data_IF_462494393962
#
_entry.id   IF_462494393962
#
_cell.length_a   1.000
_cell.length_b   1.000
_cell.length_c   1.000
_cell.angle_alpha   90.00
_cell.angle_beta   90.00
_cell.angle_gamma   90.00
#
_symmetry.space_group_name_H-M   'P 1'
#
loop_
_entity.id
_entity.type
_entity.pdbx_description
1 polymer ?
#
# COMPACT_ATOMS: atom_id res chain seq x y z
N UNK A 1 -67.24 64.77 40.57
CA UNK A 1 -67.10 65.38 41.90
C UNK A 1 -67.38 64.26 43.58
N UNK A 2 -66.78 63.73 44.28
CA UNK A 2 -66.36 62.79 45.01
C UNK A 2 -66.63 61.65 44.85
N UNK A 3 -65.62 60.58 45.18
CA UNK A 3 -64.79 59.85 46.09
C UNK A 3 -65.34 58.44 47.09
N UNK A 4 -65.18 57.93 47.17
CA UNK A 4 -64.84 56.55 48.37
C UNK A 4 -65.74 55.45 47.66
N UNK A 5 -64.94 54.42 47.33
CA UNK A 5 -64.69 53.54 48.67
C UNK A 5 -63.98 52.11 48.35
N UNK A 6 -63.15 51.83 49.52
CA UNK A 6 -62.02 50.56 49.31
C UNK A 6 -62.77 49.45 49.86
N UNK A 7 -62.48 48.28 49.31
CA UNK A 7 -62.79 46.78 49.77
C UNK A 7 -61.59 46.16 49.55
N UNK A 8 -60.62 45.84 50.70
CA UNK A 8 -59.71 44.69 50.81
C UNK A 8 -60.51 42.84 50.89
N UNK A 9 -59.25 42.16 50.97
CA UNK A 9 -59.37 40.98 51.20
C UNK A 9 -59.93 39.18 50.63
N UNK A 10 -58.80 38.96 50.24
CA UNK A 10 -58.48 37.27 50.41
C UNK A 10 -59.45 36.10 49.69
N UNK A 11 -58.23 35.17 48.81
CA UNK A 11 -57.90 34.17 48.59
C UNK A 11 -59.21 33.51 47.80
N UNK A 12 -58.75 32.94 46.70
CA UNK A 12 -59.10 31.46 46.51
C UNK A 12 -57.74 31.01 45.63
N UNK A 13 -57.27 29.61 46.42
CA UNK A 13 -55.83 28.38 45.32
C UNK A 13 -56.69 27.68 44.52
N UNK A 14 -56.49 27.86 43.19
CA UNK A 14 -56.74 26.77 42.52
C UNK A 14 -55.25 26.25 41.58
N UNK A 15 -55.16 25.11 41.76
CA UNK A 15 -54.01 24.28 41.05
C UNK A 15 -54.34 23.91 39.44
N UNK A 16 -53.43 24.69 38.37
CA UNK A 16 -53.31 24.18 37.52
C UNK A 16 -52.29 23.65 36.66
N UNK A 17 -52.34 22.44 35.87
CA UNK A 17 -50.88 21.82 35.18
C UNK A 17 -49.79 22.25 34.01
N UNK A 18 -49.09 22.46 33.52
CA UNK A 18 -48.21 23.11 32.63
C UNK A 18 -47.88 22.02 31.62
N UNK A 19 -47.61 22.26 30.64
CA UNK A 19 -47.87 21.92 29.49
C UNK A 19 -46.67 22.70 28.43
N UNK A 20 -45.53 22.04 28.13
CA UNK A 20 -44.58 22.77 27.00
C UNK A 20 -44.71 22.63 26.07
N UNK A 21 -44.68 23.71 25.43
CA UNK A 21 -44.36 24.09 23.55
C UNK A 21 -43.25 24.31 23.77
N UNK A 22 -42.30 23.67 22.99
CA UNK A 22 -40.87 24.94 22.83
C UNK A 22 -41.40 24.86 20.89
N UNK A 23 -41.38 26.14 20.53
CA UNK A 23 -41.04 26.32 19.14
C UNK A 23 -39.41 26.93 19.11
N UNK A 24 -38.89 26.53 18.42
CA UNK A 24 -37.52 26.82 18.03
C UNK A 24 -37.26 27.06 16.71
N UNK A 25 -36.64 28.42 16.15
CA UNK A 25 -36.87 29.03 14.76
C UNK A 25 -34.91 29.44 14.76
N UNK A 26 -34.75 28.98 13.43
CA UNK A 26 -34.10 29.62 13.10
C UNK A 26 -32.04 29.40 13.22
N UNK A 27 -31.65 28.69 12.54
CA UNK A 27 -30.42 28.69 11.42
C UNK A 27 -29.23 27.78 11.73
N UNK A 28 -29.48 27.18 10.31
CA UNK A 28 -28.77 26.24 9.26
C UNK A 28 -27.73 27.03 8.84
N UNK A 29 -26.59 26.76 9.58
CA UNK A 29 -25.03 26.78 8.72
C UNK A 29 -25.06 25.46 7.99
N UNK A 30 -25.05 25.76 6.42
CA UNK A 30 -24.60 24.60 5.77
C UNK A 30 -23.13 24.04 5.75
N UNK A 31 -22.72 22.92 6.73
CA UNK A 31 -21.35 22.83 6.41
C UNK A 31 -21.29 22.02 5.36
N UNK A 32 -20.20 22.06 4.61
CA UNK A 32 -19.77 21.68 3.56
C UNK A 32 -19.16 20.77 4.25
N UNK A 33 -19.29 19.50 4.92
CA UNK A 33 -18.37 18.10 4.72
C UNK A 33 -17.95 17.87 3.72
N UNK A 34 -16.88 17.73 3.73
CA UNK A 34 -16.01 16.76 2.66
C UNK A 34 -16.68 15.43 2.37
N UNK A 35 -17.38 15.17 1.19
CA UNK A 35 -18.05 13.79 0.83
C UNK A 35 -16.66 12.74 1.25
N UNK A 36 -16.92 12.36 2.05
CA UNK A 36 -16.34 11.08 2.44
C UNK A 36 -16.26 9.84 1.01
N UNK A 37 -15.13 10.12 -0.18
CA UNK A 37 -15.17 9.41 -1.10
C UNK A 37 -15.16 8.05 -0.93
N UNK A 38 -15.94 7.20 -0.88
CA UNK A 38 -16.37 5.97 -0.33
C UNK A 38 -15.29 4.77 -1.16
N UNK A 39 -14.42 4.59 -0.88
CA UNK A 39 -13.36 3.79 -1.65
C UNK A 39 -13.49 2.79 -2.19
N UNK A 40 -13.52 2.74 -3.47
CA UNK A 40 -13.98 2.19 -4.57
C UNK A 40 -12.72 0.60 -4.20
N UNK A 41 -13.20 -0.22 -3.75
CA UNK A 41 -12.80 -1.56 -3.65
C UNK A 41 -12.46 -2.17 -5.10
N UNK A 42 -11.38 -2.11 -5.30
CA UNK A 42 -10.75 -3.08 -6.79
C UNK A 42 -11.04 -4.32 -6.80
N UNK A 43 -11.11 -4.92 -7.92
CA UNK A 43 -10.58 -6.51 -7.82
C UNK A 43 -9.82 -6.77 -8.98
N UNK A 44 -8.95 -7.66 -8.85
CA UNK A 44 -7.80 -7.78 -10.17
C UNK A 44 -9.03 -9.28 -10.74
N UNK A 45 -9.76 -9.39 -12.06
CA UNK A 45 -10.46 -10.53 -12.40
C UNK A 45 -9.80 -11.04 -13.93
N UNK A 46 -8.63 -12.08 -13.32
CA UNK A 46 -7.80 -12.54 -14.54
C UNK A 46 -9.05 -13.65 -14.81
N UNK A 47 -8.42 -13.56 -16.39
CA UNK A 47 -8.94 -14.29 -17.39
C UNK A 47 -9.13 -15.85 -17.55
N UNK A 48 -7.67 -15.81 -16.82
CA UNK A 48 -6.77 -17.47 -16.49
C UNK A 48 -6.47 -17.31 -15.18
N UNK A 49 -6.12 -18.60 -14.78
CA UNK A 49 -5.32 -18.73 -13.56
C UNK A 49 -4.56 -19.76 -13.66
N UNK A 50 -4.53 -20.52 -14.79
CA UNK A 50 -3.63 -22.14 -14.68
C UNK A 50 -2.83 -21.79 -15.73
N UNK A 51 -1.55 -21.37 -16.06
CA UNK A 51 -1.02 -21.21 -16.67
C UNK A 51 0.51 -22.20 -17.29
N UNK A 52 0.85 -22.60 -18.34
CA UNK A 52 2.08 -23.60 -18.07
C UNK A 52 3.13 -22.53 -17.84
N UNK A 53 4.75 -23.32 -17.89
CA UNK A 53 5.71 -22.48 -17.46
C UNK A 53 5.99 -22.05 -18.74
N UNK A 54 6.89 -20.90 -18.99
CA UNK A 54 7.56 -20.69 -20.24
C UNK A 54 6.49 -18.93 -20.69
N UNK A 55 6.88 -18.71 -21.63
CA UNK A 55 6.22 -17.65 -22.02
C UNK A 55 4.78 -17.86 -22.66
N UNK A 56 3.81 -16.27 -21.63
CA UNK A 56 2.59 -16.08 -21.60
C UNK A 56 1.96 -14.85 -21.57
N UNK A 57 0.55 -14.43 -21.97
CA UNK A 57 0.06 -13.25 -22.03
C UNK A 57 -0.98 -13.25 -21.11
N UNK A 58 -0.93 -12.49 -19.94
CA UNK A 58 -2.06 -12.21 -18.47
C UNK A 58 -2.72 -11.06 -19.12
N UNK A 59 -3.66 -12.04 -19.11
CA UNK A 59 -5.54 -10.85 -19.27
C UNK A 59 -6.36 -10.69 -18.51
N UNK A 60 -6.52 -9.41 -17.96
CA UNK A 60 -7.50 -9.10 -16.60
C UNK A 60 -8.09 -7.88 -17.25
N UNK A 61 -9.78 -8.22 -16.33
CA UNK A 61 -10.38 -6.91 -15.45
C UNK A 61 -10.20 -6.45 -14.56
N UNK A 62 -10.05 -5.06 -14.05
CA UNK A 62 -10.37 -4.16 -13.04
C UNK A 62 -11.66 -3.86 -13.24
N UNK A 63 -12.39 -4.48 -11.74
CA UNK A 63 -13.52 -4.50 -11.66
C UNK A 63 -13.65 -4.13 -10.44
N UNK A 64 -15.06 -3.14 -9.93
CA UNK A 64 -15.10 -2.02 -8.64
C UNK A 64 -16.12 -3.39 -8.13
N UNK A 65 -16.43 -3.26 -6.69
CA UNK A 65 -17.09 -4.33 -6.16
C UNK A 65 -18.56 -3.80 -6.45
N UNK A 66 -19.08 -2.48 -7.05
CA UNK A 66 -20.33 -2.50 -7.72
C UNK A 66 -20.38 -3.28 -9.13
N UNK A 67 -19.32 -3.64 -9.74
CA UNK A 67 -19.45 -4.90 -11.17
C UNK A 67 -18.80 -3.41 -12.07
N UNK A 68 -18.41 -2.20 -11.96
CA UNK A 68 -18.12 -1.56 -12.79
C UNK A 68 -16.19 -1.84 -13.70
N UNK A 69 -16.29 -1.64 -14.63
CA UNK A 69 -15.11 -2.47 -15.23
C UNK A 69 -14.13 -0.76 -15.52
N UNK A 70 -12.85 -1.04 -15.51
CA UNK A 70 -11.80 0.08 -15.14
C UNK A 70 -11.34 -0.04 -16.47
N UNK A 71 -10.89 1.13 -17.48
CA UNK A 71 -9.68 1.18 -18.31
C UNK A 71 -8.94 1.97 -18.72
N UNK A 72 -8.27 1.79 -19.45
CA UNK A 72 -7.33 2.60 -19.65
C UNK A 72 -7.63 4.31 -19.96
N UNK A 73 -8.78 4.93 -20.25
CA UNK A 73 -9.22 6.42 -20.11
C UNK A 73 -9.40 6.67 -18.47
N UNK A 74 -9.76 5.84 -17.37
CA UNK A 74 -10.06 5.85 -16.54
C UNK A 74 -8.54 6.35 -15.27
N UNK A 75 -7.58 5.68 -15.55
CA UNK A 75 -6.42 5.73 -15.18
C UNK A 75 -5.49 6.65 -15.66
N UNK A 76 -4.48 7.17 -14.33
CA UNK A 76 -3.70 8.17 -15.19
C UNK A 76 -2.44 7.68 -15.03
N UNK A 77 -1.26 8.03 -15.37
CA UNK A 77 0.26 7.77 -15.49
C UNK A 77 0.56 7.84 -14.10
N UNK A 78 1.44 6.82 -13.71
CA UNK A 78 2.55 7.08 -12.80
C UNK A 78 3.37 6.49 -12.51
N UNK A 79 4.88 7.07 -12.83
CA UNK A 79 6.08 6.40 -13.14
C UNK A 79 5.91 6.18 -14.68
N UNK A 80 5.62 6.74 -15.32
CA UNK A 80 5.05 6.91 -16.89
C UNK A 80 4.60 5.38 -17.70
N UNK A 81 3.91 4.78 -16.66
CA UNK A 81 2.89 3.80 -16.24
C UNK A 81 1.48 3.71 -15.61
N UNK A 82 0.89 3.46 -16.35
CA UNK A 82 -0.81 3.38 -15.70
C UNK A 82 -1.24 2.23 -14.78
N UNK A 83 -0.46 0.97 -14.59
CA UNK A 83 -0.65 0.08 -13.86
C UNK A 83 0.62 -0.43 -13.72
N UNK A 84 1.07 -0.88 -12.66
CA UNK A 84 2.77 -1.53 -12.56
C UNK A 84 1.69 -3.04 -11.30
N UNK A 85 2.01 -3.99 -12.29
CA UNK A 85 1.83 -5.34 -12.15
C UNK A 85 3.02 -6.22 -11.50
N UNK A 86 3.22 -7.15 -10.35
CA UNK A 86 3.96 -7.56 -10.27
C UNK A 86 3.41 -9.20 -9.88
N UNK A 87 4.55 -10.24 -10.23
CA UNK A 87 4.25 -11.48 -10.40
C UNK A 87 5.29 -12.13 -9.62
N UNK A 88 5.02 -12.76 -8.24
CA UNK A 88 6.23 -13.67 -7.53
C UNK A 88 5.91 -14.57 -7.17
N UNK A 89 6.32 -15.81 -6.85
CA UNK A 89 6.17 -16.72 -6.48
C UNK A 89 6.10 -17.35 -5.13
N UNK A 90 5.91 -17.86 -4.25
CA UNK A 90 5.51 -17.78 -2.81
C UNK A 90 6.73 -18.08 -2.12
N UNK A 91 7.75 -18.56 -2.92
CA UNK A 91 9.29 -18.66 -2.36
C UNK A 91 9.81 -17.15 -2.06
N UNK A 92 9.37 -16.43 -2.80
CA UNK A 92 9.97 -14.95 -3.42
C UNK A 92 11.33 -15.10 -3.87
N UNK A 93 11.11 -16.02 -5.04
CA UNK A 93 12.32 -16.31 -5.47
C UNK A 93 12.19 -15.87 -7.40
N UNK A 94 11.45 -16.04 -7.64
CA UNK A 94 10.92 -15.13 -9.50
C UNK A 94 10.22 -13.91 -8.65
N UNK A 95 10.66 -13.29 -9.52
CA UNK A 95 9.97 -12.12 -9.38
C UNK A 95 10.04 -11.16 -11.42
N UNK A 96 8.68 -10.41 -11.36
CA UNK A 96 8.36 -9.71 -13.17
C UNK A 96 7.79 -8.29 -12.16
N UNK A 97 8.39 -7.06 -12.55
CA UNK A 97 7.93 -6.29 -12.36
C UNK A 97 7.23 -5.89 -14.09
N UNK A 98 6.18 -5.52 -14.38
CA UNK A 98 5.02 -5.90 -15.70
C UNK A 98 4.36 -4.33 -15.60
N UNK A 99 4.22 -3.74 -16.97
CA UNK A 99 3.48 -2.67 -17.47
C UNK A 99 2.35 -3.03 -18.20
N UNK A 100 1.21 -3.44 -18.06
CA UNK A 100 -0.09 -3.70 -18.60
C UNK A 100 -0.34 -2.32 -19.31
N UNK A 101 -1.04 -3.08 -20.42
CA UNK A 101 -1.84 -1.98 -21.56
C UNK A 101 -2.77 -2.62 -21.89
N UNK A 102 -3.61 -1.77 -22.17
CA UNK A 102 -5.27 -1.84 -22.26
C UNK A 102 -5.53 -2.09 -24.00
N UNK A 103 -5.64 -2.84 -24.35
CA UNK A 103 -6.32 -3.55 -26.04
C UNK A 103 -7.36 -4.55 -25.93
N UNK A 104 -8.34 -4.36 -27.08
CA UNK A 104 -8.98 -5.42 -26.88
C UNK A 104 -10.35 -5.47 -25.95
N UNK A 105 -10.14 -4.49 -25.09
CA UNK A 105 -11.07 -4.62 -24.10
C UNK A 105 -10.56 -4.79 -22.70
N UNK A 106 -8.79 -5.68 -22.57
CA UNK A 106 -8.73 -6.23 -21.24
C UNK A 106 -7.48 -5.68 -20.88
N UNK A 107 -6.81 -5.26 -19.96
CA UNK A 107 -5.55 -4.99 -19.19
C UNK A 107 -5.26 -6.01 -19.71
N UNK A 108 -3.50 -6.48 -20.83
CA UNK A 108 -2.88 -7.73 -20.80
C UNK A 108 -1.18 -7.22 -20.94
N UNK A 109 -0.72 -8.38 -20.34
CA UNK A 109 1.16 -8.00 -20.30
C UNK A 109 1.40 -9.32 -20.44
N UNK A 110 2.74 -9.26 -21.39
CA UNK A 110 3.42 -10.57 -21.44
C UNK A 110 4.27 -11.09 -20.29
N UNK A 111 4.76 -12.33 -20.17
CA UNK A 111 5.44 -12.49 -18.73
C UNK A 111 6.16 -13.79 -19.39
N UNK A 112 7.41 -14.33 -18.16
CA UNK A 112 8.45 -15.55 -18.82
C UNK A 112 8.37 -15.92 -17.40
N UNK A 113 8.15 -16.76 -16.94
CA UNK A 113 8.49 -17.55 -16.11
C UNK A 113 8.36 -18.97 -16.07
N UNK A 114 9.88 -19.47 -15.35
CA UNK A 114 9.96 -20.91 -15.34
C UNK A 114 9.92 -21.76 -14.54
N UNK A 115 9.40 -22.05 -13.08
CA UNK A 115 8.64 -22.27 -11.80
C UNK A 115 7.92 -22.94 -11.91
N UNK A 116 7.31 -24.39 -11.44
CA UNK A 116 5.93 -24.28 -11.34
C UNK A 116 5.73 -23.28 -9.87
N UNK A 117 3.80 -23.94 -9.77
CA UNK A 117 3.37 -23.25 -8.22
C UNK A 117 2.80 -21.93 -7.94
N UNK A 118 2.29 -21.86 -7.19
CA UNK A 118 1.41 -20.56 -6.86
C UNK A 118 2.11 -19.42 -6.81
N UNK A 119 1.77 -17.99 -7.72
CA UNK A 119 2.02 -16.92 -8.14
C UNK A 119 1.06 -15.96 -6.94
N UNK A 120 1.74 -14.99 -6.36
CA UNK A 120 1.01 -13.69 -6.18
C UNK A 120 0.76 -12.92 -7.77
N UNK A 121 -0.05 -11.94 -8.01
CA UNK A 121 -0.33 -10.94 -9.00
C UNK A 121 -1.07 -9.87 -8.17
N UNK A 122 -0.23 -8.74 -8.27
CA UNK A 122 -0.42 -7.47 -7.29
C UNK A 122 -0.15 -6.81 -8.76
N UNK A 123 -1.77 -5.99 -8.51
CA UNK A 123 -1.18 -4.63 -9.37
C UNK A 123 -2.03 -3.15 -8.48
N UNK A 124 -1.16 -2.26 -9.04
CA UNK A 124 -1.19 -0.75 -8.21
C UNK A 124 -1.66 0.07 -9.57
N UNK A 125 -2.09 1.01 -9.44
CA UNK A 125 -2.57 2.12 -10.24
C UNK A 125 -3.19 3.38 -9.70
N UNK A 126 -3.44 4.19 -10.33
CA UNK A 126 -4.25 5.46 -9.84
C UNK A 126 -5.46 6.15 -10.55
N UNK A 127 -6.85 5.98 -9.87
CA UNK A 127 -8.13 6.01 -10.83
C UNK A 127 -8.07 7.83 -10.98
N UNK A 128 -8.24 7.87 -12.09
CA UNK A 128 -8.48 9.46 -12.31
C UNK A 128 -9.45 10.05 -11.44
N UNK A 129 -9.23 10.88 -10.60
CA UNK A 129 -10.16 11.74 -9.79
C UNK A 129 -10.11 11.40 -8.43
N UNK A 130 -9.09 10.25 -8.34
CA UNK A 130 -8.93 10.09 -6.95
C UNK A 130 -7.56 10.63 -6.66
N UNK A 131 -7.95 10.55 -5.31
CA UNK A 131 -6.86 10.98 -4.25
C UNK A 131 -5.41 9.52 -3.78
N UNK A 132 -6.30 8.54 -4.37
CA UNK A 132 -5.32 7.40 -3.94
C UNK A 132 -5.02 6.45 -5.05
N UNK A 133 -4.24 6.11 -4.62
CA UNK A 133 -3.61 5.13 -5.55
C UNK A 133 -4.67 3.38 -5.07
N UNK A 134 -4.97 2.58 -6.18
CA UNK A 134 -5.26 1.20 -5.66
C UNK A 134 -4.46 0.38 -5.55
N UNK A 135 -4.53 -0.51 -5.04
CA UNK A 135 -3.73 -1.63 -4.48
C UNK A 135 -4.72 -3.37 -4.64
N UNK A 136 -4.58 -3.92 -5.53
CA UNK A 136 -5.31 -5.29 -5.47
C UNK A 136 -4.50 -6.50 -6.14
N UNK A 137 -4.83 -7.65 -5.49
CA UNK A 137 -4.40 -8.85 -5.78
C UNK A 137 -5.57 -9.69 -6.24
N UNK A 138 -4.63 -10.88 -6.50
CA UNK A 138 -4.99 -12.14 -7.23
C UNK A 138 -3.99 -13.17 -7.24
N UNK A 139 -4.14 -14.44 -7.65
CA UNK A 139 -3.36 -15.81 -7.78
C UNK A 139 -3.35 -16.59 -9.41
N UNK A 140 -2.35 -16.92 -9.44
CA UNK A 140 -2.42 -17.95 -10.56
C UNK A 140 -1.41 -19.20 -10.38
N UNK A 141 -1.14 -20.33 -11.07
CA UNK A 141 -0.78 -21.31 -10.59
C UNK A 141 0.39 -21.62 -12.01
N UNK A 142 1.32 -22.11 -12.20
CA UNK A 142 1.90 -22.32 -13.12
C UNK A 142 2.31 -24.21 -13.59
N UNK A 143 2.34 -24.68 -14.13
CA UNK A 143 2.72 -25.75 -14.34
C UNK A 143 4.08 -26.39 -15.53
N UNK A 144 4.52 -27.98 -15.55
CA UNK A 144 5.10 -27.99 -16.29
C UNK A 144 6.79 -27.66 -16.72
N UNK A 145 7.25 -26.55 -15.80
CA UNK A 145 8.39 -25.83 -15.66
C UNK A 145 9.53 -26.90 -14.37
N UNK A 146 10.04 -25.83 -13.81
CA UNK A 146 11.30 -26.15 -13.09
C UNK A 146 10.26 -26.84 -11.73
N UNK A 147 10.67 -27.47 -11.02
CA UNK A 147 10.13 -28.01 -9.82
C UNK A 147 10.20 -26.59 -8.59
N UNK A 148 8.96 -26.27 -7.76
CA UNK A 148 8.45 -25.33 -6.89
C UNK A 148 9.35 -25.45 -5.98
N UNK A 149 9.58 -24.05 -5.41
CA UNK A 149 10.37 -23.90 -4.19
C UNK A 149 9.64 -23.87 -2.71
N UNK A 150 9.68 -24.27 -1.84
CA UNK A 150 8.84 -24.66 -0.76
C UNK A 150 8.58 -22.50 -0.86
N UNK A 151 7.37 -22.11 0.20
CA UNK A 151 7.34 -20.74 1.03
C UNK A 151 8.17 -20.87 2.01
N UNK A 152 9.16 -19.96 2.02
CA UNK A 152 10.11 -19.33 3.13
C UNK A 152 9.41 -18.62 4.38
N UNK A 153 8.97 -19.81 5.48
CA UNK A 153 8.47 -19.05 6.48
C UNK A 153 9.35 -18.07 7.19
N UNK A 154 10.91 -18.42 7.05
CA UNK A 154 11.87 -17.26 7.43
C UNK A 154 13.27 -16.82 6.48
N UNK A 155 13.65 -15.57 6.22
CA UNK A 155 14.33 -14.61 5.61
C UNK A 155 15.94 -14.41 6.57
N UNK A 156 16.90 -15.30 6.16
CA UNK A 156 17.68 -14.39 6.73
C UNK A 156 17.85 -13.11 6.22
N UNK A 157 18.53 -12.09 7.48
CA UNK A 157 18.96 -11.13 7.12
C UNK A 157 19.94 -10.37 5.72
N UNK A 158 19.53 -9.73 5.08
CA UNK A 158 20.57 -9.84 4.44
C UNK A 158 20.03 -8.20 3.26
N UNK A 159 21.15 -7.48 3.84
CA UNK A 159 21.49 -5.88 3.35
C UNK A 159 22.23 -5.75 2.67
N UNK A 160 22.76 -6.57 1.55
CA UNK A 160 23.64 -6.56 0.45
C UNK A 160 22.97 -7.77 -0.45
N UNK A 161 23.53 -6.97 -1.53
CA UNK A 161 22.91 -8.30 -2.72
C UNK A 161 23.83 -7.29 -4.13
N UNK A 162 23.77 -8.64 -4.76
CA UNK A 162 24.68 -8.03 -6.32
C UNK A 162 23.87 -8.84 -7.52
N UNK A 163 24.16 -8.07 -8.25
CA UNK A 163 23.93 -8.74 -10.05
C UNK A 163 24.75 -8.31 -10.88
N UNK A 164 25.61 -9.36 -11.46
CA UNK A 164 26.33 -9.41 -12.44
C UNK A 164 27.20 -8.64 -11.35
N UNK A 165 27.72 -7.30 -11.84
CA UNK A 165 29.16 -6.53 -11.00
C UNK A 165 28.05 -5.45 -10.28
N UNK A 166 26.74 -5.32 -10.14
CA UNK A 166 25.96 -4.33 -9.48
C UNK A 166 25.75 -4.37 -8.27
N UNK A 167 26.22 -4.19 -7.32
CA UNK A 167 26.01 -4.19 -5.60
C UNK A 167 24.86 -3.19 -5.17
N UNK A 168 24.54 -3.19 -4.62
CA UNK A 168 23.11 -2.76 -3.85
C UNK A 168 23.44 -3.14 -2.10
N UNK A 169 24.05 -1.84 -1.16
CA UNK A 169 23.75 -2.16 0.18
C UNK A 169 22.50 -1.39 0.80
N UNK A 170 21.97 -1.85 1.31
CA UNK A 170 21.09 -1.12 2.62
C UNK A 170 21.72 -0.54 3.39
N UNK A 171 21.18 0.27 4.80
CA UNK A 171 21.57 1.00 5.51
C UNK A 171 21.60 -0.20 6.81
N UNK A 172 22.09 -0.09 8.15
CA UNK A 172 21.80 -0.68 9.40
C UNK A 172 20.55 -0.43 10.07
N UNK A 173 19.86 0.74 9.44
CA UNK A 173 18.84 0.89 10.74
C UNK A 173 17.82 0.26 11.16
N UNK A 174 17.30 0.21 12.04
CA UNK A 174 16.69 -0.99 12.89
C UNK A 174 15.41 -0.42 12.20
N UNK A 175 14.31 -1.58 12.00
CA UNK A 175 13.24 -1.40 11.29
C UNK A 175 11.78 -1.86 12.33
N UNK A 176 11.59 -0.99 12.91
CA UNK A 176 9.77 -1.16 13.65
C UNK A 176 8.77 -0.89 13.06
N UNK A 177 7.97 -1.96 13.23
CA UNK A 177 6.31 -2.03 13.20
C UNK A 177 5.65 -0.81 13.39
N UNK A 178 4.92 -0.13 12.63
CA UNK A 178 4.44 0.74 12.72
C UNK A 178 4.82 2.12 13.27
N UNK A 179 6.44 1.94 13.04
CA UNK A 179 6.89 3.46 12.62
C UNK A 179 7.35 3.91 11.45
N UNK A 180 8.10 4.81 11.02
CA UNK A 180 8.04 5.60 9.94
C UNK A 180 9.46 5.27 9.84
N UNK A 181 9.51 4.70 8.76
CA UNK A 181 11.31 3.98 8.27
C UNK A 181 11.82 4.53 6.91
N UNK A 182 13.07 4.80 7.17
CA UNK A 182 13.48 5.29 5.94
C UNK A 182 14.50 4.80 5.54
N UNK A 183 14.89 4.13 4.24
CA UNK A 183 15.27 2.82 3.91
C UNK A 183 16.17 3.64 2.95
N UNK A 184 17.85 3.63 3.39
CA UNK A 184 18.99 4.34 2.81
C UNK A 184 19.47 3.30 1.85
N UNK A 185 20.05 3.37 0.30
CA UNK A 185 20.23 2.53 -0.45
C UNK A 185 21.74 2.89 -1.08
N UNK A 186 22.77 2.16 -1.07
CA UNK A 186 23.84 2.70 -1.69
C UNK A 186 24.06 1.72 -2.89
N UNK A 187 24.56 2.02 -4.03
CA UNK A 187 24.97 1.54 -5.40
C UNK A 187 26.34 1.58 -5.33
N UNK A 188 27.15 0.64 -5.83
CA UNK A 188 28.62 0.55 -5.77
C UNK A 188 28.29 -0.67 -7.18
N UNK A 189 29.99 -1.03 -7.39
CA UNK A 189 30.13 -2.33 -8.22
C UNK A 189 31.32 -2.77 -7.47
N UNK A 190 31.22 -4.62 -8.29
CA UNK A 190 32.32 -5.19 -7.73
C UNK A 190 33.96 -4.89 -8.30
N UNK A 191 33.64 -4.17 -9.62
CA UNK A 191 35.17 -3.62 -10.69
C UNK A 191 35.75 -2.72 -10.63
N UNK A 192 35.23 -1.96 -9.22
CA UNK A 192 35.56 -0.96 -8.59
C UNK A 192 35.38 0.64 -9.57
N UNK A 193 34.39 0.30 -10.78
CA UNK A 193 33.70 1.25 -11.57
C UNK A 193 33.16 2.19 -10.65
N UNK A 194 32.76 3.63 -10.98
CA UNK A 194 31.43 4.29 -10.43
C UNK A 194 30.19 3.92 -11.32
N UNK A 195 29.18 3.53 -10.34
CA UNK A 195 28.08 2.84 -10.89
C UNK A 195 27.42 4.07 -12.18
N UNK A 196 26.76 3.98 -13.24
CA UNK A 196 26.51 4.34 -14.28
C UNK A 196 24.86 3.91 -14.41
N UNK A 197 24.13 4.87 -13.05
CA UNK A 197 22.73 5.00 -12.93
C UNK A 197 21.69 5.60 -14.08
N UNK A 198 20.85 5.00 -14.34
CA UNK A 198 19.77 5.92 -15.40
C UNK A 198 18.72 6.01 -14.99
N UNK A 199 17.35 6.38 -15.77
CA UNK A 199 16.26 6.73 -14.91
C UNK A 199 15.75 5.52 -16.20
N UNK A 200 14.50 4.67 -15.28
CA UNK A 200 13.87 3.72 -15.68
C UNK A 200 12.38 3.93 -15.26
N UNK A 201 11.29 4.23 -16.72
CA UNK A 201 9.97 4.82 -16.03
C UNK A 201 10.25 6.08 -15.48
N UNK A 202 10.94 6.92 -15.24
CA UNK A 202 11.03 8.56 -14.08
C UNK A 202 12.19 8.21 -13.44
N UNK A 203 12.41 7.07 -12.75
CA UNK A 203 12.88 6.84 -11.42
C UNK A 203 14.43 6.62 -11.44
N UNK A 204 14.96 6.68 -11.02
CA UNK A 204 16.67 5.86 -10.92
C UNK A 204 16.65 4.27 -10.45
N UNK A 205 15.01 4.30 -9.12
CA UNK A 205 15.04 2.78 -8.79
C UNK A 205 13.62 2.62 -8.48
N UNK A 206 12.96 1.48 -8.60
CA UNK A 206 11.95 0.86 -8.08
C UNK A 206 11.93 -0.05 -6.84
N UNK A 207 11.73 0.43 -6.27
CA UNK A 207 11.79 -0.87 -4.57
C UNK A 207 10.43 -1.36 -4.36
N UNK A 208 10.35 -2.57 -4.41
CA UNK A 208 9.25 -3.58 -3.74
C UNK A 208 9.64 -4.14 -2.89
N UNK A 209 8.95 -3.85 -1.51
CA UNK A 209 8.70 -4.51 -0.46
C UNK A 209 7.39 -5.85 0.11
N UNK A 210 8.00 -6.62 -0.38
CA UNK A 210 6.89 -8.16 0.21
C UNK A 210 7.25 -8.62 1.82
N UNK A 211 5.90 -8.72 2.48
CA UNK A 211 5.95 -9.44 3.56
C UNK A 211 6.02 -11.34 2.76
N UNK A 212 6.12 -11.96 3.73
CA UNK A 212 6.09 -13.63 3.42
C UNK A 212 4.50 -13.97 2.95
N UNK A 213 3.46 -13.27 3.48
CA UNK A 213 1.98 -13.69 3.14
C UNK A 213 1.74 -12.92 1.24
N UNK A 214 3.04 -12.22 0.92
CA UNK A 214 2.95 -11.51 -0.36
C UNK A 214 1.44 -10.27 -0.34
N UNK A 215 2.36 -9.67 1.09
CA UNK A 215 1.39 -7.75 1.29
C UNK A 215 2.58 -6.99 0.38
N UNK A 216 2.26 -5.94 -0.24
CA UNK A 216 3.02 -5.10 -0.96
C UNK A 216 2.85 -3.94 -0.52
N UNK A 217 4.33 -3.56 -0.29
CA UNK A 217 4.38 -1.81 0.37
C UNK A 217 5.26 -1.40 -1.55
N UNK A 218 4.89 -0.81 -2.15
CA UNK A 218 5.47 -0.49 -3.37
C UNK A 218 5.81 1.42 -2.79
N UNK A 219 7.38 1.78 -3.18
CA UNK A 219 7.42 3.07 -2.65
C UNK A 219 8.99 3.64 -3.97
N UNK A 220 8.84 4.69 -3.80
CA UNK A 220 9.52 5.94 -4.62
C UNK A 220 10.62 6.68 -3.96
N UNK A 221 11.92 6.88 -4.73
CA UNK A 221 12.35 7.24 -4.09
C UNK A 221 12.17 8.91 -3.56
N UNK A 222 13.19 9.43 -2.68
CA UNK A 222 12.59 11.02 -3.03
C UNK A 222 14.03 11.96 -3.16
N UNK A 223 15.10 11.08 -3.89
CA UNK A 223 16.24 11.93 -4.09
C UNK A 223 16.84 11.03 -5.65
N UNK A 224 17.46 12.25 -6.20
CA UNK A 224 18.12 12.15 -7.48
C UNK A 224 20.01 12.11 -7.22
N UNK A 225 20.52 10.43 -7.43
CA UNK A 225 22.17 10.55 -7.13
C UNK A 225 22.75 9.13 -6.57
N UNK A 226 23.78 8.93 -6.25
CA UNK A 226 24.23 7.60 -5.61
C UNK A 226 24.07 6.72 -4.31
N UNK A 227 22.70 7.62 -3.52
CA UNK A 227 21.98 7.94 -2.56
C UNK A 227 20.73 7.53 -2.87
N UNK A 228 19.86 6.69 -2.38
CA UNK A 228 19.06 6.80 -2.54
C UNK A 228 17.86 6.30 -1.69
N UNK A 229 16.95 7.51 -1.21
CA UNK A 229 16.29 7.07 0.38
C UNK A 229 14.68 6.85 -0.52
N UNK A 230 14.08 5.88 0.73
CA UNK A 230 12.70 6.09 0.59
C UNK A 230 11.91 6.13 1.96
N UNK A 231 10.67 6.44 1.81
CA UNK A 231 9.97 6.49 3.67
C UNK A 231 9.08 5.40 3.46
N UNK A 232 8.72 5.04 4.08
CA UNK A 232 8.06 4.07 4.45
C UNK A 232 7.31 3.88 5.67
N UNK A 233 6.54 3.20 5.85
CA UNK A 233 5.86 2.20 6.96
C UNK A 233 5.58 0.66 7.16
N UNK A 234 6.22 0.18 7.54
CA UNK A 234 5.81 -1.63 7.99
C UNK A 234 4.57 -1.42 8.87
N UNK A 235 3.63 -2.72 8.79
CA UNK A 235 2.27 -2.76 9.26
C UNK A 235 2.72 -3.52 10.10
N UNK A 236 3.64 -4.61 10.27
CA UNK A 236 3.85 -5.85 11.24
C UNK A 236 4.95 -6.06 11.35
N UNK A 237 5.28 -6.87 12.30
CA UNK A 237 6.85 -7.30 12.71
C UNK A 237 7.15 -8.51 11.54
N UNK A 238 8.23 -9.10 11.43
CA UNK A 238 8.49 -9.97 10.45
C UNK A 238 9.60 -9.84 9.73
N UNK A 239 9.72 -10.77 8.56
CA UNK A 239 10.59 -10.69 7.62
C UNK A 239 9.98 -10.28 6.39
N UNK A 240 10.81 -9.43 5.85
CA UNK A 240 10.61 -8.43 4.35
C UNK A 240 11.28 -8.88 3.16
N UNK A 241 10.67 -9.11 1.76
CA UNK A 241 11.57 -9.59 0.81
C UNK A 241 11.62 -7.50 0.19
N UNK A 242 12.74 -7.41 -0.09
CA UNK A 242 13.06 -6.18 -1.22
C UNK A 242 13.25 -6.64 -2.20
N UNK A 243 12.95 -6.07 -3.30
CA UNK A 243 13.76 -5.84 -4.42
C UNK A 243 13.55 -4.78 -5.17
N UNK A 244 14.99 -4.49 -5.46
CA UNK A 244 15.21 -3.01 -5.50
C UNK A 244 15.67 -3.27 -7.73
N UNK A 245 15.31 -2.61 -8.37
CA UNK A 245 14.85 -2.56 -9.66
C UNK A 245 15.68 -1.70 -10.16
N UNK A 246 16.91 -1.41 -10.68
CA UNK A 246 17.15 -0.17 -11.36
C UNK A 246 18.15 -0.59 -12.69
N UNK A 247 18.45 0.67 -13.60
CA UNK A 247 19.27 0.22 -14.45
C UNK A 247 21.09 0.50 -14.24
N UNK A 248 21.68 0.25 -14.61
CA UNK A 248 22.98 0.56 -14.36
C UNK A 248 24.04 0.08 -15.91
N UNK A 249 24.76 1.06 -16.47
CA UNK A 249 25.25 0.64 -18.08
C UNK A 249 24.27 0.43 -18.34
N UNK A 250 23.41 0.76 -18.66
CA UNK A 250 22.11 0.72 -19.62
C UNK A 250 21.39 -0.88 -19.52
N UNK A 251 21.62 -1.51 -18.56
CA UNK A 251 21.10 -2.89 -18.26
C UNK A 251 20.16 -2.71 -16.96
N UNK A 252 18.70 -3.72 -17.20
CA UNK A 252 18.08 -3.37 -15.97
C UNK A 252 18.99 -4.70 -14.94
N UNK A 253 18.83 -4.07 -13.65
CA UNK A 253 19.30 -4.94 -12.70
C UNK A 253 17.80 -5.23 -11.23
N UNK A 254 17.91 -6.66 -11.26
CA UNK A 254 16.88 -6.70 -10.04
C UNK A 254 17.71 -7.68 -8.73
N UNK A 255 17.79 -6.63 -7.35
CA UNK A 255 18.53 -7.62 -6.57
C UNK A 255 17.26 -7.76 -5.52
N UNK A 256 17.27 -9.05 -4.89
CA UNK A 256 16.85 -9.09 -3.60
C UNK A 256 17.44 -8.63 -2.45
N UNK A 257 16.86 -8.02 -1.13
CA UNK A 257 17.70 -7.97 -0.44
C UNK A 257 16.12 -8.44 1.07
N UNK A 258 16.60 -8.84 1.88
CA UNK A 258 15.98 -9.57 3.12
C UNK A 258 16.77 -8.56 4.48
N UNK A 259 15.20 -8.15 5.55
CA UNK A 259 15.15 -7.42 6.57
C UNK A 259 14.47 -7.96 7.40
N UNK A 260 14.80 -7.89 8.76
CA UNK A 260 13.78 -7.72 9.53
C UNK A 260 13.24 -6.49 9.90
N UNK A 261 12.25 -6.57 10.22
CA UNK A 261 10.95 -5.92 11.00
C UNK A 261 10.74 -6.16 12.24
N UNK A 262 11.25 -5.41 13.28
CA UNK A 262 10.97 -5.50 14.55
C UNK A 262 9.59 -5.58 15.29
N UNK A 263 9.09 -6.19 16.40
CA UNK A 263 7.74 -5.49 16.95
C UNK A 263 7.94 -3.87 17.98
N UNK A 264 7.16 -2.80 18.16
CA UNK A 264 7.24 -1.77 18.55
C UNK A 264 7.04 -2.23 19.76
N UNK A 265 7.60 -2.18 20.64
CA UNK A 265 8.04 -1.91 22.15
C UNK A 265 6.60 -1.17 22.80
N UNK A 266 5.57 -1.82 23.00
CA UNK A 266 4.08 -1.17 23.47
C UNK A 266 4.52 -0.60 24.84
N UNK A 267 5.14 1.04 25.58
CA UNK A 267 5.21 1.81 26.65
C UNK A 267 4.13 1.09 27.74
N UNK A 268 3.41 -0.25 27.68
CA UNK A 268 2.70 -0.39 28.78
C UNK A 268 3.43 -0.63 30.24
N UNK A 269 3.73 0.86 30.32
CA UNK A 269 4.41 0.97 31.83
C UNK A 269 3.51 2.43 32.29
N UNK A 270 2.52 1.84 32.93
CA UNK A 270 2.11 3.29 33.40
C UNK A 270 1.03 2.77 35.05
N UNK A 271 2.19 2.93 35.55
CA UNK A 271 1.50 2.39 37.36
C UNK A 271 1.58 1.40 37.96
N UNK A 272 2.61 0.82 38.66
CA UNK A 272 2.54 -0.18 39.45
C UNK A 272 3.11 0.23 40.78
N UNK A 273 2.68 1.47 41.28
CA UNK A 273 3.25 1.73 42.98
C UNK A 273 2.40 2.88 43.31
N UNK A 274 1.56 2.18 44.16
CA UNK A 274 1.44 2.40 45.54
C UNK A 274 0.07 2.22 46.58
N UNK A 275 0.12 1.19 47.21
CA UNK A 275 -0.93 0.78 47.42
C UNK A 275 -0.34 1.12 49.29
N UNK A 276 -1.76 2.30 49.74
CA UNK A 276 -1.94 2.06 50.96
C UNK A 276 -2.72 1.67 51.75
N UNK A 277 -2.03 0.64 52.40
CA UNK A 277 -3.19 -0.19 53.55
C UNK A 277 -3.00 0.32 55.06
N UNK A 278 -3.95 0.53 55.13
CA UNK A 278 -4.21 1.11 56.98
C UNK A 278 -2.68 1.04 57.71
#
# INVERSE_FOLDING_TARGET
MFAIKKQLITLMVSTFLILFIFINDGYASEKNEPKQQKRTSLELQLSETNFNAGRNNLQFRLVSSSGEEYDDDDLVLKHEKKIHLILFDVSLSEFRHLHPIYEKGLWQVDFNLARNGEYYVWAEGKIKGSNHSFSVSSKLNLQGGSVALPRNDHLNEKRSGENDKSVVMLSDDRLVANHDATLSFQFDRTDERKPSLSTYLGEYAHVLVSDLDGQIIHAHPMNHGAQFVIHTKFPKSGDYRIWIEFIDYGKLKIIPLNVRVYESKNNTDHSATNGHNH
#
